data_IF_038649050253
#
_entry.id   IF_038649050253
#
_cell.length_a   1.000
_cell.length_b   1.000
_cell.length_c   1.000
_cell.angle_alpha   90.00
_cell.angle_beta   90.00
_cell.angle_gamma   90.00
#
_symmetry.space_group_name_H-M   'P 1'
#
loop_
_entity.id
_entity.type
_entity.pdbx_description
1 polymer ?
#
# COMPACT_ATOMS: atom_id res chain seq x y z
N UNK A 1 -15.36 -1.98 1.25
CA UNK A 1 -16.19 -3.08 1.24
C UNK A 1 -15.44 -4.02 0.98
N UNK A 2 -14.11 -4.25 0.27
CA UNK A 2 -13.68 -5.66 -0.03
C UNK A 2 -13.69 -6.89 0.79
N UNK A 3 -13.69 -6.74 2.10
CA UNK A 3 -13.66 -7.48 3.16
C UNK A 3 -15.07 -8.50 3.09
N UNK A 4 -16.17 -7.75 2.96
CA UNK A 4 -17.73 -8.46 2.62
C UNK A 4 -17.72 -8.88 1.06
N UNK A 5 -17.10 -8.48 0.48
CA UNK A 5 -17.74 -9.18 -1.06
C UNK A 5 -16.53 -10.20 -1.23
N UNK A 6 -15.58 -10.54 -0.33
CA UNK A 6 -15.02 -11.79 0.03
C UNK A 6 -15.81 -12.84 0.64
N UNK A 7 -16.49 -12.59 1.22
CA UNK A 7 -17.31 -13.33 2.60
C UNK A 7 -18.47 -13.78 1.65
N UNK A 8 -18.55 -12.74 0.61
CA UNK A 8 -19.88 -13.06 -0.25
C UNK A 8 -19.75 -13.61 -0.89
N UNK A 9 -18.09 -14.05 -1.58
CA UNK A 9 -17.62 -14.98 -2.97
C UNK A 9 -17.62 -14.12 -4.07
N UNK A 10 -18.42 -12.66 -3.74
CA UNK A 10 -18.26 -11.67 -5.27
C UNK A 10 -16.94 -10.42 -5.44
N UNK A 11 -15.44 -10.71 -4.63
CA UNK A 11 -14.99 -9.89 -4.94
C UNK A 11 -13.55 -10.69 -5.86
N UNK A 12 -13.93 -9.88 -7.16
CA UNK A 12 -12.79 -9.99 -8.18
C UNK A 12 -11.25 -9.96 -7.65
N UNK A 13 -10.37 -10.03 -8.34
CA UNK A 13 -9.16 -10.17 -7.52
C UNK A 13 -8.35 -9.15 -8.03
N UNK A 14 -8.59 -7.85 -9.24
CA UNK A 14 -8.41 -7.18 -9.43
C UNK A 14 -8.66 -6.01 -8.41
N UNK A 15 -9.96 -6.21 -7.14
CA UNK A 15 -10.39 -5.30 -5.91
C UNK A 15 -8.70 -5.44 -4.98
N UNK A 16 -8.49 -6.33 -5.09
CA UNK A 16 -7.20 -7.06 -4.11
C UNK A 16 -6.02 -6.01 -4.39
N UNK A 17 -5.92 -5.68 -5.64
CA UNK A 17 -4.63 -4.97 -6.44
C UNK A 17 -4.82 -3.39 -6.14
N UNK A 18 -6.31 -2.85 -6.26
CA UNK A 18 -6.72 -1.49 -5.86
C UNK A 18 -6.20 -1.20 -4.31
N UNK A 19 -7.16 -2.50 -3.55
CA UNK A 19 -6.76 -2.36 -1.92
C UNK A 19 -5.10 -2.19 -1.69
N UNK A 20 -4.56 -3.05 -2.17
CA UNK A 20 -3.10 -3.09 -1.89
C UNK A 20 -2.67 -1.97 -1.90
N UNK A 21 -2.59 -1.98 -3.26
CA UNK A 21 -1.38 -0.67 -3.78
C UNK A 21 -1.93 0.92 -2.71
N UNK A 22 -3.57 0.90 -3.25
CA UNK A 22 -3.96 2.40 -2.38
C UNK A 22 -3.46 1.91 -0.56
N UNK A 23 -4.23 1.31 -0.09
CA UNK A 23 -3.59 1.25 1.54
C UNK A 23 -2.33 1.26 1.37
N UNK A 24 -1.23 0.50 1.40
CA UNK A 24 0.12 0.80 1.32
C UNK A 24 0.51 2.13 0.90
N UNK A 25 0.64 2.17 -0.18
CA UNK A 25 1.32 3.53 -0.80
C UNK A 25 1.25 4.77 0.58
N UNK A 26 -0.47 5.03 0.48
CA UNK A 26 -1.28 6.37 1.03
C UNK A 26 -0.98 5.59 2.77
N UNK A 27 -1.06 4.49 3.64
CA UNK A 27 0.17 4.66 4.65
C UNK A 27 1.29 5.05 5.12
N UNK A 28 2.39 4.65 3.71
CA UNK A 28 3.18 5.09 3.81
C UNK A 28 3.30 6.43 3.98
N UNK A 29 2.42 7.59 2.72
CA UNK A 29 2.81 8.34 2.49
C UNK A 29 2.70 9.17 3.85
N UNK A 30 1.23 8.48 4.89
CA UNK A 30 0.88 9.20 6.69
C UNK A 30 2.22 9.02 7.30
N UNK A 31 2.73 7.87 7.20
CA UNK A 31 4.16 7.63 8.18
C UNK A 31 4.87 8.31 8.00
N UNK A 32 5.53 8.82 6.82
CA UNK A 32 6.22 10.05 6.17
C UNK A 32 5.89 11.11 7.12
N UNK A 33 4.13 12.29 6.91
CA UNK A 33 4.44 12.94 6.91
C UNK A 33 4.58 13.40 8.29
N UNK A 34 3.79 12.06 9.54
CA UNK A 34 3.88 11.53 10.80
C UNK A 34 5.67 11.82 11.40
N UNK A 35 6.07 11.27 10.58
CA UNK A 35 7.67 10.96 11.22
C UNK A 35 8.43 12.83 10.80
N UNK A 36 7.84 13.36 10.10
CA UNK A 36 8.56 14.85 9.93
C UNK A 36 7.86 15.56 10.54
N UNK A 37 6.38 15.47 11.06
CA UNK A 37 5.69 16.59 12.12
C UNK A 37 6.61 16.27 13.55
N UNK A 38 7.24 14.94 13.45
CA UNK A 38 8.81 15.22 15.12
C UNK A 38 9.45 15.73 14.61
N UNK A 39 9.84 15.89 13.69
CA UNK A 39 11.04 16.51 13.64
C UNK A 39 12.51 15.66 14.03
N UNK A 40 13.49 16.45 14.76
CA UNK A 40 14.62 15.40 14.80
C UNK A 40 14.06 13.91 16.32
N UNK A 41 13.19 14.57 16.66
CA UNK A 41 12.46 13.31 17.68
C UNK A 41 12.04 12.50 16.97
N UNK A 42 11.59 12.83 15.50
CA UNK A 42 10.85 11.43 14.49
C UNK A 42 12.11 10.63 13.82
N UNK A 43 13.35 10.15 14.74
CA UNK A 43 14.38 9.09 13.84
C UNK A 43 14.62 8.81 15.49
N UNK A 44 14.37 8.97 16.52
CA UNK A 44 14.48 8.58 17.84
C UNK A 44 13.50 7.09 18.29
N UNK A 45 14.87 6.02 18.53
CA UNK A 45 13.74 4.57 18.31
C UNK A 45 12.53 4.86 20.05
N UNK A 46 12.95 6.19 20.59
CA UNK A 46 11.47 6.42 21.53
C UNK A 46 10.46 6.48 21.16
N UNK A 47 10.35 6.98 20.12
CA UNK A 47 9.04 6.96 18.81
C UNK A 47 8.73 6.62 17.74
N UNK A 48 7.56 5.30 18.09
CA UNK A 48 7.76 4.49 17.18
C UNK A 48 7.22 4.61 15.86
N UNK A 49 7.45 6.06 15.17
CA UNK A 49 7.08 6.16 13.90
C UNK A 49 8.07 6.20 13.16
N UNK A 50 9.14 5.89 13.43
CA UNK A 50 10.06 5.42 12.67
C UNK A 50 10.61 4.16 12.45
N UNK A 51 10.16 3.50 13.16
CA UNK A 51 9.92 2.17 13.44
C UNK A 51 8.42 1.98 12.79
N UNK A 52 7.44 2.40 11.98
CA UNK A 52 6.28 2.44 11.59
C UNK A 52 6.47 2.96 10.11
N UNK A 53 7.39 3.75 9.64
CA UNK A 53 7.80 3.81 8.56
C UNK A 53 8.52 2.93 7.84
N UNK A 54 9.71 2.69 8.18
CA UNK A 54 10.55 1.43 7.92
C UNK A 54 9.88 0.48 7.38
N UNK A 55 8.92 -0.39 8.31
CA UNK A 55 8.44 -1.61 8.08
C UNK A 55 6.74 -1.37 7.15
N UNK A 56 6.50 0.43 6.78
CA UNK A 56 5.42 0.44 5.88
C UNK A 56 6.68 0.30 4.31
N UNK A 57 7.86 0.67 4.09
CA UNK A 57 8.54 0.29 3.00
C UNK A 57 8.69 -0.55 2.90
N UNK A 58 8.74 -1.70 3.72
CA UNK A 58 8.65 -3.19 3.23
C UNK A 58 7.44 -3.61 2.66
N UNK A 59 6.05 -3.39 3.57
CA UNK A 59 4.82 -3.43 3.18
C UNK A 59 4.61 -3.50 1.70
N UNK A 60 5.09 -2.03 1.31
CA UNK A 60 5.19 -1.38 0.10
C UNK A 60 5.62 -2.25 -0.86
N UNK A 61 6.49 -3.32 -0.75
CA UNK A 61 7.20 -3.62 -1.69
C UNK A 61 6.99 -5.38 -2.10
N UNK A 62 6.60 -5.73 -0.27
CA UNK A 62 6.46 -7.40 -0.45
C UNK A 62 5.89 -8.13 -1.59
N UNK A 63 4.51 -7.84 -1.18
CA UNK A 63 3.63 -8.76 -1.66
C UNK A 63 2.54 -8.06 -3.41
N UNK A 64 3.93 -7.81 -4.15
CA UNK A 64 3.68 -7.10 -5.24
C UNK A 64 3.66 -5.50 -5.03
N UNK A 65 4.24 -4.85 -6.14
CA UNK A 65 4.91 -3.27 -5.78
C UNK A 65 4.31 -2.47 -6.53
N UNK A 66 4.22 -1.40 -5.85
CA UNK A 66 3.12 -0.22 -6.05
C UNK A 66 2.44 0.23 -7.90
N UNK A 67 3.78 -0.52 -8.62
CA UNK A 67 3.90 -0.15 -9.87
C UNK A 67 3.38 -2.03 -10.53
N UNK A 68 3.85 -2.94 -9.91
CA UNK A 68 3.19 -4.20 -10.80
C UNK A 68 1.51 -3.84 -10.42
N UNK A 69 0.99 -3.69 -9.43
CA UNK A 69 -0.44 -3.75 -8.97
C UNK A 69 -0.75 -2.17 -9.99
N UNK A 70 -0.25 -1.40 -10.72
CA UNK A 70 -0.68 -0.57 -11.24
C UNK A 70 -1.06 -1.30 -12.95
N UNK A 71 -0.12 -1.63 -13.20
CA UNK A 71 -0.16 -2.75 -14.56
C UNK A 71 -0.87 -4.15 -14.61
N UNK A 72 -1.47 -4.72 -13.31
CA UNK A 72 -2.83 -5.24 -13.20
C UNK A 72 -4.34 -4.66 -13.62
N UNK A 73 -3.90 -3.22 -12.70
CA UNK A 73 -5.49 -2.85 -13.30
C UNK A 73 -5.15 -2.13 -14.98
N UNK A 74 -4.28 -1.66 -15.25
CA UNK A 74 -3.99 -1.05 -16.37
C UNK A 74 -4.71 -2.05 -17.86
N UNK A 75 -3.76 -3.69 -17.78
CA UNK A 75 -4.42 -4.59 -18.40
C UNK A 75 -5.59 -4.98 -17.48
N UNK A 76 -6.71 -4.79 -16.31
CA UNK A 76 -7.79 -5.26 -16.67
C UNK A 76 -9.03 -4.18 -17.29
N UNK A 77 -8.20 -2.83 -17.66
CA UNK A 77 -8.98 -1.72 -18.26
C UNK A 77 -8.65 -1.23 -19.39
N UNK A 78 -7.75 -1.92 -19.88
CA UNK A 78 -7.17 -2.07 -21.34
C UNK A 78 -7.00 -3.16 -22.24
N UNK A 79 -7.52 -4.43 -21.59
CA UNK A 79 -6.98 -5.86 -22.18
C UNK A 79 -5.91 -5.95 -22.89
N UNK A 80 -4.64 -5.03 -22.36
CA UNK A 80 -3.35 -4.60 -23.08
C UNK A 80 -2.34 -5.16 -21.74
N UNK A 81 -1.63 -6.05 -21.79
CA UNK A 81 -0.26 -6.66 -20.86
C UNK A 81 0.52 -5.44 -21.03
N UNK A 82 1.35 -5.06 -19.76
CA UNK A 82 2.44 -3.65 -20.08
C UNK A 82 3.69 -4.16 -19.09
N UNK A 83 3.51 -5.18 -18.67
CA UNK A 83 4.36 -5.65 -17.48
C UNK A 83 5.91 -6.02 -18.39
#
# INVERSE_FOLDING_TARGET
RLGRMKDEGTAAVEITSIMKRNSCGKSLDIARTARDMLGGNGISDEFGIIRHMVNLEVVNTYEGTHDIHALILGRAQTGIAAF
#
